data_IF_926727475390
#
_entry.id   IF_926727475390
#
_cell.length_a   1.000
_cell.length_b   1.000
_cell.length_c   1.000
_cell.angle_alpha   90.00
_cell.angle_beta   90.00
_cell.angle_gamma   90.00
#
_symmetry.space_group_name_H-M   'P 1'
#
loop_
_entity.id
_entity.type
_entity.pdbx_description
1 polymer ?
#
# COMPACT_ATOMS: atom_id res chain seq x y z
N UNK A 1 16.38 -60.65 8.09
CA UNK A 1 16.35 -59.63 7.20
C UNK A 1 14.57 -59.35 6.54
N UNK A 2 14.05 -58.40 7.07
CA UNK A 2 14.41 -57.07 7.33
C UNK A 2 13.66 -56.69 5.83
N UNK A 3 12.37 -55.68 5.03
CA UNK A 3 11.39 -55.42 5.39
C UNK A 3 10.33 -55.10 4.55
N UNK A 4 9.09 -55.13 5.39
CA UNK A 4 7.55 -54.66 3.88
C UNK A 4 8.22 -53.62 3.09
N UNK A 5 7.86 -53.63 1.77
CA UNK A 5 7.42 -52.91 0.67
C UNK A 5 6.31 -52.04 1.16
N UNK A 6 6.40 -51.13 1.83
CA UNK A 6 5.31 -49.79 2.46
C UNK A 6 5.31 -48.90 1.32
N UNK A 7 3.92 -49.24 0.42
CA UNK A 7 3.69 -48.07 -0.67
C UNK A 7 3.94 -47.19 -0.22
N UNK A 8 4.49 -46.19 -0.77
CA UNK A 8 4.68 -44.56 -0.78
C UNK A 8 2.97 -43.91 -0.80
N UNK A 9 2.09 -43.84 -0.37
CA UNK A 9 1.02 -42.74 -0.85
C UNK A 9 1.47 -41.39 -0.97
N UNK A 10 1.76 -41.27 -2.85
CA UNK A 10 1.91 -39.94 -3.11
C UNK A 10 0.95 -38.78 -2.48
N UNK A 11 1.61 -38.15 -1.11
CA UNK A 11 0.95 -37.27 -0.38
C UNK A 11 0.64 -36.13 -1.63
N UNK A 12 -0.30 -36.27 -2.16
CA UNK A 12 -1.01 -34.55 -2.68
C UNK A 12 -1.39 -33.92 -1.59
N UNK A 13 -0.47 -33.28 -1.40
CA UNK A 13 -0.52 -31.72 -0.77
C UNK A 13 -1.24 -30.83 -1.65
N UNK A 14 -2.34 -30.82 -2.14
CA UNK A 14 -2.86 -29.90 -2.58
C UNK A 14 -2.42 -28.82 -1.33
N UNK A 15 -1.29 -28.09 -1.58
CA UNK A 15 -1.34 -26.89 -1.05
C UNK A 15 -2.65 -26.13 -1.00
N UNK A 16 -3.60 -26.13 0.56
CA UNK A 16 -4.07 -25.23 0.83
C UNK A 16 -3.55 -24.09 0.91
N UNK A 17 -3.82 -23.39 -0.24
CA UNK A 17 -3.82 -21.92 -0.07
C UNK A 17 -4.27 -21.31 1.01
N UNK A 18 -3.76 -21.24 1.80
CA UNK A 18 -4.37 -20.29 3.03
C UNK A 18 -5.32 -18.86 2.12
N UNK A 19 -6.64 -18.83 2.42
CA UNK A 19 -7.30 -18.02 2.20
C UNK A 19 -6.15 -16.67 2.38
N UNK A 20 -5.84 -15.99 1.35
CA UNK A 20 -4.87 -14.71 1.08
C UNK A 20 -5.88 -13.44 2.03
N UNK A 21 -5.47 -13.34 3.11
CA UNK A 21 -6.12 -13.01 4.11
C UNK A 21 -6.63 -11.42 3.58
N UNK A 22 -7.48 -11.42 2.79
CA UNK A 22 -7.59 -9.99 2.64
C UNK A 22 -7.83 -8.81 3.77
N UNK A 23 -6.72 -7.80 4.16
CA UNK A 23 -7.07 -6.81 4.99
C UNK A 23 -8.14 -5.62 4.71
N UNK A 24 -9.14 -5.53 5.65
CA UNK A 24 -10.01 -4.55 5.62
C UNK A 24 -9.18 -2.96 5.58
N UNK A 25 -10.11 -2.22 5.21
CA UNK A 25 -9.50 -0.64 5.17
C UNK A 25 -9.17 -0.03 6.62
N UNK A 26 -9.93 -0.58 7.48
CA UNK A 26 -9.09 -0.14 8.81
C UNK A 26 -8.44 -0.84 9.23
N UNK A 27 -8.17 -1.76 9.24
CA UNK A 27 -6.82 -2.81 9.33
C UNK A 27 -5.59 -2.41 8.29
N UNK A 28 -5.66 -1.98 7.48
CA UNK A 28 -4.41 -1.22 6.70
C UNK A 28 -4.00 0.30 7.15
N UNK A 29 -5.42 0.98 7.52
CA UNK A 29 -5.01 2.41 8.66
C UNK A 29 -4.06 2.20 9.89
N UNK A 30 -4.94 1.31 10.63
CA UNK A 30 -4.06 0.56 11.97
C UNK A 30 -2.51 0.51 12.03
N UNK A 31 -2.73 -0.15 11.12
CA UNK A 31 -1.17 -0.44 10.73
C UNK A 31 -0.14 0.31 10.21
N UNK A 32 -0.58 1.32 9.59
CA UNK A 32 0.13 2.64 9.15
C UNK A 32 0.43 3.54 10.21
N UNK A 33 -0.31 3.74 10.87
CA UNK A 33 -1.00 4.65 12.28
C UNK A 33 0.41 3.74 13.54
N UNK A 34 0.44 2.70 13.17
CA UNK A 34 1.81 2.16 14.35
C UNK A 34 2.91 2.06 13.95
N UNK A 35 2.61 2.10 12.15
CA UNK A 35 4.20 2.43 12.16
C UNK A 35 4.98 4.08 11.93
N UNK A 36 3.65 5.06 12.07
CA UNK A 36 4.13 6.03 12.45
C UNK A 36 4.22 6.10 13.68
N UNK A 37 3.53 5.83 14.50
CA UNK A 37 3.72 6.01 16.46
C UNK A 37 5.37 5.21 16.36
N UNK A 38 5.65 4.16 16.11
CA UNK A 38 7.23 3.29 15.88
C UNK A 38 8.35 4.22 15.47
N UNK A 39 8.04 4.93 14.37
CA UNK A 39 9.01 5.97 13.79
C UNK A 39 8.89 7.30 14.50
N UNK A 40 7.97 7.32 14.75
CA UNK A 40 8.06 8.64 16.08
C UNK A 40 8.66 8.36 17.67
N UNK A 41 8.72 6.90 18.17
CA UNK A 41 9.63 6.72 18.89
C UNK A 41 10.68 5.94 18.82
N UNK A 42 11.66 5.99 17.43
CA UNK A 42 12.33 5.30 17.23
C UNK A 42 12.53 4.35 17.06
N UNK A 43 11.75 2.97 17.02
CA UNK A 43 11.56 1.92 16.35
C UNK A 43 11.72 1.65 15.69
N UNK A 44 11.28 2.17 14.58
CA UNK A 44 11.92 1.97 13.27
C UNK A 44 12.66 2.94 12.63
N UNK A 45 13.20 2.44 11.43
CA UNK A 45 13.80 3.23 10.42
C UNK A 45 13.19 4.06 9.50
N UNK A 46 13.50 4.80 8.62
CA UNK A 46 13.00 5.37 7.76
C UNK A 46 12.61 4.41 6.42
N UNK A 47 13.37 3.52 6.34
CA UNK A 47 13.01 2.64 5.22
C UNK A 47 12.30 1.36 5.52
N UNK A 48 11.80 1.01 6.97
CA UNK A 48 11.05 0.18 7.30
C UNK A 48 9.80 1.10 7.28
N UNK A 49 9.83 2.21 7.80
CA UNK A 49 8.40 2.99 7.24
C UNK A 49 8.40 3.63 6.01
N UNK A 50 8.89 3.72 5.44
CA UNK A 50 8.97 3.07 3.39
C UNK A 50 8.25 2.26 3.41
N UNK A 51 8.56 0.61 3.78
CA UNK A 51 8.02 -0.24 3.27
C UNK A 51 6.59 -0.51 4.09
N UNK A 52 6.27 -0.23 5.04
CA UNK A 52 4.77 0.37 5.64
C UNK A 52 4.20 0.59 4.93
N UNK A 53 4.45 1.84 4.19
CA UNK A 53 3.46 2.78 3.44
C UNK A 53 3.40 1.47 2.34
N UNK A 54 4.45 1.12 1.29
CA UNK A 54 4.50 0.09 0.42
C UNK A 54 3.70 -0.98 0.46
N UNK A 55 3.44 -1.65 1.49
CA UNK A 55 2.91 -2.83 1.87
C UNK A 55 0.96 -2.61 1.63
N UNK A 56 0.83 -1.21 3.03
CA UNK A 56 -0.67 -0.43 2.92
C UNK A 56 -1.14 -0.10 1.26
N UNK A 57 -0.19 0.36 0.50
CA UNK A 57 -0.60 0.36 -0.70
C UNK A 57 -0.89 -0.87 -1.05
N UNK A 58 0.25 -1.44 -1.19
CA UNK A 58 -0.34 -3.18 -2.20
C UNK A 58 -1.27 -3.83 -1.02
N UNK A 59 -1.45 -4.19 -0.21
CA UNK A 59 -2.56 -4.81 0.25
C UNK A 59 -4.21 -3.91 -0.06
N UNK A 60 -4.24 -2.89 -0.09
CA UNK A 60 -5.04 -2.18 -0.51
C UNK A 60 -5.68 -2.21 -2.41
N UNK A 61 -4.38 -2.98 -2.90
CA UNK A 61 -4.51 -3.08 -4.56
C UNK A 61 -4.99 -4.60 -4.19
N UNK A 62 -4.47 -5.40 -3.38
CA UNK A 62 -5.18 -6.42 -3.57
C UNK A 62 -6.61 -7.38 -3.11
N UNK A 63 -7.11 -6.04 -1.98
CA UNK A 63 -8.36 -6.25 -1.92
C UNK A 63 -9.17 -5.80 -2.89
N UNK A 64 -10.41 -6.36 -3.50
CA UNK A 64 -11.08 -6.33 -4.79
C UNK A 64 -12.19 -4.43 -4.46
N UNK A 65 -12.57 -4.96 -3.24
CA UNK A 65 -13.51 -3.99 -2.73
C UNK A 65 -12.83 -2.54 -2.41
N UNK A 66 -12.05 -2.79 -2.13
CA UNK A 66 -10.77 -1.28 -1.70
C UNK A 66 -10.12 -0.95 -2.85
N UNK A 67 -9.98 -1.62 -3.61
CA UNK A 67 -9.11 -1.38 -5.19
C UNK A 67 -10.16 -0.31 -6.09
N UNK A 68 -11.41 -0.73 -5.82
CA UNK A 68 -12.41 -0.50 -6.67
C UNK A 68 -12.75 1.25 -6.01
N UNK A 69 -12.80 1.17 -4.82
CA UNK A 69 -13.22 2.02 -4.02
C UNK A 69 -11.99 3.28 -4.10
N UNK A 70 -10.28 2.78 -4.27
CA UNK A 70 -9.58 3.78 -4.62
C UNK A 70 -9.40 4.08 -5.81
N UNK A 71 -9.66 3.61 -6.85
CA UNK A 71 -9.63 3.91 -8.19
C UNK A 71 -10.21 5.40 -8.15
N UNK A 72 -11.51 4.86 -7.86
CA UNK A 72 -13.02 5.68 -7.74
C UNK A 72 -12.60 7.16 -7.08
N UNK A 73 -11.94 7.02 -6.35
CA UNK A 73 -11.36 8.04 -5.60
C UNK A 73 -10.10 8.95 -6.20
N UNK A 74 -9.27 7.97 -6.40
CA UNK A 74 -8.33 8.76 -7.38
C UNK A 74 -8.97 9.22 -8.68
N UNK A 75 -9.95 8.99 -8.98
CA UNK A 75 -10.58 9.77 -10.52
C UNK A 75 -10.74 10.56 -9.99
N UNK A 76 -11.74 10.87 -8.56
CA UNK A 76 -12.36 11.78 -8.18
C UNK A 76 -11.74 13.12 -7.83
N UNK A 77 -10.33 12.79 -7.20
CA UNK A 77 -9.30 13.52 -6.96
C UNK A 77 -9.18 14.74 -8.25
N UNK A 78 -8.83 13.41 -9.26
CA UNK A 78 -7.99 13.83 -10.32
C UNK A 78 -8.97 14.76 -11.32
N UNK A 79 -10.31 14.41 -11.76
CA UNK A 79 -11.33 15.70 -12.13
C UNK A 79 -11.13 17.26 -11.10
N UNK A 80 -10.99 17.27 -9.71
CA UNK A 80 -10.96 18.00 -9.12
C UNK A 80 -10.17 18.80 -9.50
N UNK A 81 -8.74 18.53 -8.92
CA UNK A 81 -7.58 18.84 -9.57
C UNK A 81 -7.67 19.42 -11.09
N UNK A 82 -8.20 19.02 -12.28
CA UNK A 82 -7.95 19.30 -13.25
C UNK A 82 -8.99 20.46 -14.06
N UNK A 83 -10.11 20.55 -13.14
CA UNK A 83 -10.75 21.89 -12.81
C UNK A 83 -10.02 23.38 -12.29
N UNK A 84 -8.80 22.70 -11.87
CA UNK A 84 -7.98 24.09 -10.92
C UNK A 84 -7.15 24.63 -12.04
N UNK A 85 -6.23 23.67 -12.16
CA UNK A 85 -5.13 23.34 -12.84
C UNK A 85 -5.33 22.06 -14.56
N UNK A 86 -5.26 22.67 -15.62
CA UNK A 86 -5.58 21.72 -16.65
C UNK A 86 -3.89 20.64 -16.30
N UNK A 87 -4.37 19.51 -16.47
CA UNK A 87 -3.51 18.37 -16.36
C UNK A 87 -2.92 18.00 -17.65
N UNK A 88 -1.81 17.95 -18.01
CA UNK A 88 -1.27 17.02 -18.86
C UNK A 88 -0.08 15.48 -18.75
N UNK A 89 -1.16 14.94 -18.35
CA UNK A 89 -0.85 13.83 -17.95
C UNK A 89 -0.19 12.91 -18.86
N UNK A 90 -0.46 12.59 -20.16
CA UNK A 90 0.60 12.08 -20.80
C UNK A 90 2.23 12.41 -21.12
N UNK A 91 2.41 14.10 -20.42
CA UNK A 91 3.90 14.54 -20.93
C UNK A 91 4.21 14.62 -19.28
N UNK A 92 3.35 14.49 -18.17
CA UNK A 92 4.41 14.97 -17.09
C UNK A 92 3.49 14.04 -15.85
N UNK A 93 3.13 12.60 -16.46
CA UNK A 93 2.28 11.76 -15.19
C UNK A 93 1.16 12.01 -14.50
N UNK A 94 0.88 10.95 -13.80
CA UNK A 94 -0.42 11.46 -12.71
C UNK A 94 0.12 12.17 -11.55
N UNK A 95 -0.31 13.67 -11.58
CA UNK A 95 0.46 13.93 -10.43
C UNK A 95 -0.51 13.38 -8.82
N UNK A 96 -1.78 12.44 -9.17
CA UNK A 96 -2.64 12.17 -7.84
C UNK A 96 -1.79 10.90 -7.24
N UNK A 97 -1.80 10.22 -8.69
CA UNK A 97 -1.11 8.24 -8.41
C UNK A 97 0.76 9.05 -7.80
N UNK A 98 1.42 9.72 -8.11
CA UNK A 98 2.51 10.56 -7.82
C UNK A 98 2.78 10.84 -6.41
N UNK A 99 1.55 11.35 -5.54
CA UNK A 99 0.95 11.89 -3.95
C UNK A 99 0.98 10.49 -3.40
N UNK A 100 0.10 9.39 -4.46
CA UNK A 100 0.23 8.72 -3.23
C UNK A 100 0.58 7.39 -3.12
N UNK A 101 0.66 6.51 -4.69
CA UNK A 101 1.41 5.50 -4.77
C UNK A 101 2.72 5.40 -4.02
N UNK A 102 3.98 4.93 -3.19
CA UNK A 102 5.06 5.07 -2.63
C UNK A 102 5.87 4.63 -3.60
N UNK A 103 5.57 3.58 -4.70
CA UNK A 103 6.60 3.61 -6.10
C UNK A 103 6.99 4.58 -6.45
N UNK A 104 6.10 6.28 -6.79
CA UNK A 104 7.06 7.31 -7.24
C UNK A 104 7.65 8.39 -5.91
N UNK A 105 7.59 7.76 -4.72
CA UNK A 105 8.56 8.57 -3.92
C UNK A 105 9.77 8.12 -4.07
N UNK A 106 10.41 6.58 -4.33
CA UNK A 106 11.66 6.97 -4.58
C UNK A 106 12.42 7.82 -5.84
N UNK A 107 13.67 8.48 -5.22
CA UNK A 107 13.98 9.49 -6.01
C UNK A 107 14.11 10.63 -6.32
N UNK A 108 12.93 11.23 -6.05
CA UNK A 108 12.19 12.47 -5.36
C UNK A 108 13.52 13.27 -4.13
N UNK A 109 13.80 14.27 -4.64
CA UNK A 109 14.59 15.67 -4.12
C UNK A 109 14.43 15.86 -2.37
N UNK A 110 13.16 15.69 -2.11
CA UNK A 110 12.78 16.24 -1.13
C UNK A 110 12.71 14.36 0.01
N UNK A 111 13.03 13.42 -0.48
CA UNK A 111 13.54 12.40 0.20
C UNK A 111 14.42 12.26 0.45
N UNK A 112 15.96 12.82 -0.70
CA UNK A 112 17.05 12.56 -0.21
C UNK A 112 17.51 13.95 1.00
N UNK A 113 16.42 14.57 0.74
CA UNK A 113 16.95 16.00 1.62
C UNK A 113 16.63 15.72 3.10
N UNK A 114 14.75 15.21 3.44
CA UNK A 114 14.49 15.14 4.49
C UNK A 114 13.74 13.60 4.43
N UNK A 115 14.01 12.83 4.64
CA UNK A 115 13.68 11.20 4.49
C UNK A 115 12.38 11.24 5.18
N UNK A 116 12.87 11.42 6.69
CA UNK A 116 11.44 11.23 7.63
C UNK A 116 10.81 12.27 7.68
N UNK A 117 11.06 13.26 7.38
CA UNK A 117 9.55 14.52 7.49
C UNK A 117 8.69 14.16 5.69
N UNK A 118 9.32 13.79 4.79
CA UNK A 118 8.57 13.63 3.53
C UNK A 118 7.90 12.84 3.68
N UNK A 119 8.56 11.24 4.40
CA UNK A 119 7.45 9.79 4.64
C UNK A 119 6.68 10.37 5.41
N UNK A 120 6.65 11.14 6.52
CA UNK A 120 5.68 11.12 7.25
C UNK A 120 3.94 11.85 6.68
N UNK A 121 4.52 13.17 6.22
CA UNK A 121 3.58 13.77 4.94
C UNK A 121 3.40 13.18 3.51
N UNK A 122 3.81 11.71 3.28
CA UNK A 122 3.15 11.31 2.49
C UNK A 122 2.35 10.27 2.57
N UNK A 123 2.72 9.50 4.03
CA UNK A 123 1.85 8.68 4.98
C UNK A 123 0.61 9.27 5.31
N UNK A 124 0.53 10.63 5.94
CA UNK A 124 -0.17 11.18 5.86
C UNK A 124 -1.57 11.43 5.19
N UNK A 125 -0.51 11.64 3.67
CA UNK A 125 -1.96 11.93 2.68
C UNK A 125 -2.48 10.84 2.20
N UNK A 126 -1.06 9.03 2.33
CA UNK A 126 -2.01 8.16 1.96
C UNK A 126 -2.84 7.80 2.72
N UNK A 127 -2.87 7.74 4.44
CA UNK A 127 -3.99 7.39 4.94
C UNK A 127 -5.35 8.02 5.08
N UNK A 128 -5.53 9.87 4.75
CA UNK A 128 -6.48 10.33 4.64
C UNK A 128 -6.72 9.87 3.39
N UNK A 129 -6.28 9.22 2.14
CA UNK A 129 -6.88 8.91 0.72
C UNK A 129 -7.83 7.18 1.48
N UNK A 130 -7.04 6.48 1.96
CA UNK A 130 -7.74 5.46 2.64
C UNK A 130 -8.94 5.99 3.69
N UNK A 131 -8.77 6.59 4.30
CA UNK A 131 -9.95 7.17 5.40
C UNK A 131 -11.26 7.55 4.43
N UNK A 132 -11.38 8.31 3.18
CA UNK A 132 -12.37 8.77 2.31
C UNK A 132 -12.89 7.72 1.27
N UNK A 133 -12.12 6.52 1.63
CA UNK A 133 -12.60 5.42 0.86
C UNK A 133 -14.27 5.25 1.29
N UNK A 134 -15.12 5.29 0.04
CA UNK A 134 -16.40 4.13 0.58
C UNK A 134 -16.65 3.14 0.07
N UNK A 135 -16.29 1.99 0.41
CA UNK A 135 -16.65 1.28 0.31
C UNK A 135 -18.26 0.37 0.28
N UNK A 136 -18.65 -0.12 -0.48
CA UNK A 136 -20.16 -0.80 -0.45
C UNK A 136 -20.02 -2.07 -0.81
#
# INVERSE_FOLDING_TARGET
>A
MTNFNEETPISNQEGKQTPEHLLSKNEIIDRLDDAVKQSEEGEISDLQLFAHAANAWREANHNPAIKSALEKEMRKRRLVLHQIAPLDIPKHGDPIRKRYNPNYWLGTEELRNDPKGFLLNRIASLKNLFESLQIT
#
